data_IF_923970138906
#
_entry.id   IF_923970138906
#
_cell.length_a   1.000
_cell.length_b   1.000
_cell.length_c   1.000
_cell.angle_alpha   90.00
_cell.angle_beta   90.00
_cell.angle_gamma   90.00
#
_symmetry.space_group_name_H-M   'P 1'
#
loop_
_entity.id
_entity.type
_entity.pdbx_description
1 polymer ?
#
# COMPACT_ATOMS: atom_id res chain seq x y z
N UNK A 1 7.66 23.35 -19.81
CA UNK A 1 8.07 21.97 -19.74
C UNK A 1 7.87 21.27 -18.19
N UNK A 2 7.84 22.14 -17.42
CA UNK A 2 8.18 21.53 -16.00
C UNK A 2 7.10 21.09 -15.28
N UNK A 3 5.84 21.40 -15.94
CA UNK A 3 4.73 21.20 -15.10
C UNK A 3 4.08 19.56 -15.32
N UNK A 4 4.55 19.40 -16.80
CA UNK A 4 3.90 17.89 -17.75
C UNK A 4 5.28 16.71 -16.43
N UNK A 5 6.29 17.00 -16.34
CA UNK A 5 7.31 16.34 -15.74
C UNK A 5 7.11 15.77 -14.01
N UNK A 6 6.58 16.97 -13.32
CA UNK A 6 5.75 17.00 -12.04
C UNK A 6 4.56 15.71 -11.84
N UNK A 7 3.99 16.21 -12.96
CA UNK A 7 2.14 15.28 -13.33
C UNK A 7 2.86 13.97 -13.39
N UNK A 8 3.52 13.30 -14.31
CA UNK A 8 3.97 12.09 -14.68
C UNK A 8 4.92 11.72 -13.53
N UNK A 9 5.94 11.96 -12.76
CA UNK A 9 6.37 11.34 -11.12
C UNK A 9 5.07 11.17 -10.34
N UNK A 10 4.17 12.23 -9.75
CA UNK A 10 3.15 11.80 -9.29
C UNK A 10 2.12 10.43 -9.80
N UNK A 11 1.67 10.94 -10.92
CA UNK A 11 0.76 9.78 -11.36
C UNK A 11 1.59 8.45 -11.40
N UNK A 12 2.83 8.30 -12.13
CA UNK A 12 3.53 7.11 -12.49
C UNK A 12 3.13 6.58 -10.83
N UNK A 13 4.05 7.16 -9.46
CA UNK A 13 4.22 6.97 -8.73
C UNK A 13 2.90 6.39 -7.83
N UNK A 14 1.84 6.91 -8.04
CA UNK A 14 0.79 6.43 -7.46
C UNK A 14 -0.07 4.94 -8.31
N UNK A 15 0.30 5.08 -9.29
CA UNK A 15 -0.11 3.86 -10.43
C UNK A 15 0.44 3.04 -9.59
N UNK A 16 1.88 2.70 -9.72
CA UNK A 16 2.57 1.51 -9.21
C UNK A 16 2.41 1.54 -7.84
N UNK A 17 2.02 2.62 -7.02
CA UNK A 17 2.08 2.01 -5.34
C UNK A 17 0.53 1.45 -5.26
N UNK A 18 -0.67 1.47 -6.31
CA UNK A 18 -1.97 1.33 -6.42
C UNK A 18 -1.70 -0.14 -6.24
N UNK A 19 -0.74 -0.35 -7.78
CA UNK A 19 -1.29 -2.39 -7.91
C UNK A 19 -0.29 -2.74 -6.96
N UNK A 20 0.77 -1.77 -6.80
CA UNK A 20 1.42 -2.88 -5.22
C UNK A 20 0.61 -2.96 -4.07
N UNK A 21 -0.31 -2.75 -3.97
CA UNK A 21 -1.35 -2.26 -2.86
C UNK A 21 -2.03 -3.10 -2.95
N UNK A 22 -2.88 -3.22 -3.78
CA UNK A 22 -3.77 -3.90 -4.18
C UNK A 22 -3.27 -5.69 -4.58
N UNK A 23 -1.91 -5.93 -5.10
CA UNK A 23 -1.53 -7.59 -4.91
C UNK A 23 -0.96 -7.74 -3.04
N UNK A 24 -0.47 -6.88 -3.00
CA UNK A 24 0.64 -7.27 -1.92
C UNK A 24 -0.49 -7.39 -0.60
N UNK A 25 -1.28 -6.70 -0.19
CA UNK A 25 -2.09 -6.57 0.53
C UNK A 25 -2.79 -7.60 1.01
N UNK A 26 -3.70 -8.65 0.22
CA UNK A 26 -4.04 -9.71 0.62
C UNK A 26 -3.07 -11.46 1.35
N UNK A 27 -1.91 -10.86 0.69
CA UNK A 27 -0.72 -11.78 1.16
C UNK A 27 -0.54 -10.93 2.77
N UNK A 28 -0.54 -9.61 3.54
CA UNK A 28 0.00 -9.18 4.42
C UNK A 28 -0.95 -9.23 5.08
N UNK A 29 -2.12 -8.97 5.05
CA UNK A 29 -2.84 -8.85 6.14
C UNK A 29 -3.27 -9.89 7.03
N UNK A 30 -3.62 -10.90 6.35
CA UNK A 30 -4.17 -12.23 7.29
C UNK A 30 -3.19 -12.36 8.18
N UNK A 31 -1.69 -12.67 7.10
CA UNK A 31 -0.81 -12.99 8.73
C UNK A 31 -0.50 -11.71 9.87
N UNK A 32 -0.84 -10.63 9.32
CA UNK A 32 -0.59 -9.54 10.16
C UNK A 32 -1.73 -9.20 11.20
N UNK A 33 -2.79 -9.74 10.88
CA UNK A 33 -3.64 -10.12 11.62
C UNK A 33 -3.81 -11.56 12.66
N UNK A 34 -2.51 -12.01 12.28
CA UNK A 34 -2.36 -13.12 13.17
C UNK A 34 -3.48 -14.33 12.79
N UNK A 35 -3.51 -14.46 11.71
CA UNK A 35 -3.99 -15.71 11.00
C UNK A 35 -2.96 -16.57 9.87
N UNK A 36 -3.26 -17.99 10.97
CA UNK A 36 -2.09 -18.93 9.82
C UNK A 36 -2.05 -19.36 9.12
N UNK A 37 -1.43 -20.62 9.18
CA UNK A 37 -2.30 -21.97 7.98
C UNK A 37 -3.28 -22.81 8.43
N UNK A 38 -3.57 -22.73 9.54
CA UNK A 38 -4.73 -23.53 10.14
C UNK A 38 -5.69 -22.93 11.33
N UNK A 39 -5.57 -21.50 10.53
CA UNK A 39 -6.31 -20.70 11.77
C UNK A 39 -5.69 -19.76 12.10
N UNK A 40 -6.85 -18.90 12.93
CA UNK A 40 -6.65 -18.10 14.23
C UNK A 40 -4.90 -18.63 14.55
N UNK A 41 -3.68 -17.56 15.22
CA UNK A 41 -2.74 -18.24 15.71
C UNK A 41 -3.32 -17.38 17.57
N UNK A 42 -3.46 -18.97 17.95
CA UNK A 42 -3.45 -19.13 19.77
C UNK A 42 -2.89 -17.70 20.50
N UNK A 43 -3.25 -17.11 21.23
CA UNK A 43 -3.03 -15.87 22.09
C UNK A 43 -2.17 -14.62 20.81
N UNK A 44 -2.69 -14.82 19.71
CA UNK A 44 -2.92 -13.68 18.78
C UNK A 44 -4.21 -12.74 18.64
N UNK A 45 -4.29 -11.66 17.85
CA UNK A 45 -5.21 -10.49 17.90
C UNK A 45 -6.72 -11.38 17.20
N UNK A 46 -6.04 -12.29 16.25
CA UNK A 46 -7.68 -12.71 15.53
C UNK A 46 -8.02 -13.65 16.79
N UNK A 47 -7.52 -14.97 17.59
CA UNK A 47 -7.89 -15.28 18.95
C UNK A 47 -8.74 -14.18 19.84
N UNK A 48 -8.07 -13.38 19.78
CA UNK A 48 -8.66 -12.54 20.85
C UNK A 48 -10.44 -12.14 20.09
N UNK A 49 -9.69 -11.76 19.07
CA UNK A 49 -11.62 -10.44 18.01
C UNK A 49 -12.22 -12.21 18.02
N UNK A 50 -12.18 -13.52 18.01
CA UNK A 50 -13.01 -14.72 17.64
C UNK A 50 -13.43 -14.50 19.15
N UNK A 51 -12.77 -14.74 20.25
CA UNK A 51 -13.03 -14.91 21.47
C UNK A 51 -14.34 -13.58 22.13
N UNK A 52 -14.53 -12.30 21.25
CA UNK A 52 -15.34 -11.47 21.79
C UNK A 52 -16.29 -11.68 20.92
N UNK A 53 -16.79 -11.99 19.61
CA UNK A 53 -17.55 -12.75 18.56
C UNK A 53 -18.66 -13.68 19.12
N UNK A 54 -17.52 -14.81 19.58
CA UNK A 54 -18.68 -16.28 19.88
C UNK A 54 -18.23 -17.12 18.61
N UNK A 55 -19.63 -16.80 18.20
CA UNK A 55 -20.48 -17.42 17.04
C UNK A 55 -19.19 -16.92 15.39
N UNK A 56 -18.64 -17.04 14.22
CA UNK A 56 -17.94 -16.33 13.56
C UNK A 56 -19.13 -16.51 12.42
N UNK A 57 -19.81 -15.60 11.80
CA UNK A 57 -21.46 -15.92 10.61
C UNK A 57 -20.31 -15.86 9.59
N UNK A 58 -20.92 -17.00 8.57
CA UNK A 58 -20.27 -17.16 7.39
C UNK A 58 -20.51 -16.02 6.35
N UNK A 59 -19.48 -15.33 6.11
CA UNK A 59 -19.67 -14.49 4.90
C UNK A 59 -19.17 -13.11 5.40
N UNK A 60 -18.77 -12.76 6.52
CA UNK A 60 -18.51 -12.08 7.79
C UNK A 60 -16.69 -11.48 7.53
N UNK A 61 -16.27 -10.38 7.76
CA UNK A 61 -14.62 -10.40 6.96
C UNK A 61 -13.86 -11.17 8.07
N UNK A 62 -14.05 -11.75 9.36
CA UNK A 62 -13.75 -12.14 9.92
C UNK A 62 -13.26 -13.73 9.56
N UNK A 63 -14.28 -14.51 8.59
CA UNK A 63 -14.44 -15.46 8.08
C UNK A 63 -13.65 -15.43 6.72
N UNK A 64 -13.89 -14.41 6.03
CA UNK A 64 -12.76 -13.77 4.57
C UNK A 64 -11.51 -14.07 4.73
N UNK A 65 -10.87 -13.32 6.19
CA UNK A 65 -9.58 -12.94 6.38
C UNK A 65 -9.12 -14.56 6.66
N UNK A 66 -9.72 -15.88 7.97
CA UNK A 66 -9.03 -16.74 7.61
C UNK A 66 -9.13 -17.37 6.84
N UNK A 67 -10.05 -17.19 5.56
CA UNK A 67 -9.91 -18.11 4.70
C UNK A 67 -8.74 -17.56 3.90
N UNK A 68 -8.51 -16.28 3.86
CA UNK A 68 -6.90 -15.82 2.81
C UNK A 68 -6.04 -15.95 3.66
N UNK A 69 -5.85 -16.57 5.51
CA UNK A 69 -5.16 -17.05 6.14
C UNK A 69 -4.71 -18.35 5.86
N UNK A 70 -5.43 -19.31 5.21
CA UNK A 70 -5.20 -20.48 5.33
C UNK A 70 -4.88 -21.14 3.53
N UNK A 71 -5.24 -19.90 2.93
CA UNK A 71 -4.58 -19.92 1.10
C UNK A 71 -5.52 -20.08 0.88
N UNK A 72 -6.86 -19.92 1.05
CA UNK A 72 -8.15 -19.91 0.27
C UNK A 72 -8.38 -19.05 -1.17
N UNK A 73 -9.27 -18.98 -1.85
CA UNK A 73 -9.35 -18.31 -3.18
C UNK A 73 -9.94 -17.01 -2.84
N UNK A 74 -9.48 -16.11 -3.73
CA UNK A 74 -9.94 -14.42 -3.90
C UNK A 74 -11.27 -14.48 -4.21
N UNK A 75 -12.28 -13.66 -3.70
CA UNK A 75 -13.88 -13.89 -3.81
C UNK A 75 -14.12 -12.60 -3.38
N UNK A 76 -14.99 -12.02 -3.88
CA UNK A 76 -15.84 -10.94 -4.17
C UNK A 76 -15.33 -9.94 -2.57
N UNK A 77 -15.95 -10.42 -1.79
CA UNK A 77 -15.57 -9.93 -0.59
C UNK A 77 -13.98 -9.10 -0.41
N UNK A 78 -12.70 -9.98 -0.84
CA UNK A 78 -11.52 -9.95 -1.09
C UNK A 78 -11.61 -9.08 -0.99
N UNK A 79 -11.61 -8.67 -2.58
CA UNK A 79 -11.51 -7.83 -3.24
C UNK A 79 -12.09 -6.07 -3.16
N UNK A 80 -13.41 -6.18 -2.41
CA UNK A 80 -14.07 -5.26 -2.09
C UNK A 80 -13.12 -4.74 -0.68
N UNK A 81 -12.74 -5.56 0.51
CA UNK A 81 -12.84 -5.37 2.16
C UNK A 81 -11.13 -5.08 1.72
N UNK A 82 -10.35 -6.08 1.14
CA UNK A 82 -8.85 -6.15 1.58
C UNK A 82 -7.98 -5.38 0.02
N UNK A 83 -8.36 -5.53 -1.01
CA UNK A 83 -7.84 -5.01 -2.53
C UNK A 83 -8.13 -3.71 -2.60
N UNK A 84 -8.94 -3.37 -2.71
CA UNK A 84 -9.69 -2.07 -2.82
C UNK A 84 -8.94 -0.99 -1.90
N UNK A 85 -8.93 -1.35 -0.39
CA UNK A 85 -7.95 -0.36 0.20
C UNK A 85 -6.96 -0.01 0.21
N UNK A 86 -6.06 -1.45 -0.08
CA UNK A 86 -4.49 -1.57 -0.50
C UNK A 86 -4.08 -0.84 -1.54
N UNK A 87 -5.21 -1.10 -2.80
CA UNK A 87 -4.86 -0.08 -3.53
C UNK A 87 -4.84 1.39 -3.40
N UNK A 88 -6.05 1.95 -2.58
CA UNK A 88 -5.82 3.37 -2.20
C UNK A 88 -4.72 3.73 -1.18
N UNK A 89 -4.23 2.92 -0.49
CA UNK A 89 -3.35 3.40 0.41
C UNK A 89 -1.95 3.75 -0.14
N UNK A 90 -2.09 2.04 -1.48
CA UNK A 90 -0.65 1.85 -1.67
C UNK A 90 -0.56 3.30 -3.08
N UNK A 91 -1.42 3.37 -3.62
CA UNK A 91 -1.35 4.64 -4.45
C UNK A 91 -1.38 5.97 -4.18
N UNK A 92 -1.70 6.22 -2.56
CA UNK A 92 -1.31 7.54 -2.28
C UNK A 92 -0.08 7.67 -1.66
N UNK A 93 0.28 6.25 -1.27
CA UNK A 93 1.62 6.21 -0.92
C UNK A 93 3.22 6.53 -2.26
N UNK A 94 2.48 5.50 -3.23
CA UNK A 94 3.12 6.16 -4.69
C UNK A 94 3.07 7.22 -4.54
N UNK A 95 2.69 8.19 -4.88
CA UNK A 95 2.35 9.38 -4.93
C UNK A 95 2.52 10.05 -4.82
N UNK A 96 2.91 10.22 -2.76
CA UNK A 96 3.67 10.61 -2.33
C UNK A 96 5.25 10.61 -2.58
N UNK A 97 5.84 9.45 -2.76
CA UNK A 97 6.95 9.09 -3.33
C UNK A 97 7.24 9.72 -4.75
N UNK A 98 6.28 9.78 -5.03
CA UNK A 98 6.28 10.32 -6.83
C UNK A 98 6.73 11.97 -6.90
N UNK A 99 6.06 12.78 -5.78
CA UNK A 99 6.12 13.75 -5.24
C UNK A 99 7.43 14.36 -4.64
N UNK A 100 8.10 13.48 -4.17
CA UNK A 100 9.19 13.66 -3.27
C UNK A 100 10.18 13.25 -4.07
N UNK A 101 10.45 12.40 -5.14
CA UNK A 101 11.10 12.49 -5.85
C UNK A 101 11.71 13.70 -7.00
N UNK A 102 10.11 14.22 -7.25
CA UNK A 102 10.55 15.59 -8.04
C UNK A 102 10.91 16.21 -7.34
N UNK A 103 10.65 16.59 -6.14
CA UNK A 103 10.94 17.85 -5.00
C UNK A 103 12.77 17.58 -4.78
N UNK A 104 12.91 16.72 -5.14
CA UNK A 104 14.37 16.15 -5.08
C UNK A 104 15.18 16.90 -6.28
N UNK A 105 14.74 16.36 -7.51
CA UNK A 105 15.26 16.39 -8.70
C UNK A 105 15.07 18.03 -8.89
N UNK A 106 14.15 18.89 -8.83
CA UNK A 106 14.27 20.05 -9.10
C UNK A 106 15.73 21.00 -7.98
N UNK A 107 15.31 20.20 -6.56
CA UNK A 107 16.36 21.05 -6.07
C UNK A 107 17.91 21.61 -6.51
N UNK A 108 18.33 19.86 -6.77
CA UNK A 108 20.08 19.51 -7.66
C UNK A 108 19.97 20.64 -8.55
N UNK A 109 18.76 20.52 -9.43
CA UNK A 109 18.71 21.39 -10.76
C UNK A 109 18.73 22.83 -10.15
N UNK A 110 18.56 23.45 -9.49
CA UNK A 110 18.22 24.42 -8.75
C UNK A 110 20.09 24.75 -8.29
N UNK A 111 20.25 24.23 -7.62
CA UNK A 111 21.36 23.97 -7.08
C UNK A 111 22.79 23.81 -8.38
N UNK A 112 22.15 22.93 -9.32
CA UNK A 112 23.47 23.01 -10.25
C UNK A 112 23.13 24.23 -11.28
N UNK A 113 22.52 24.91 -11.48
CA UNK A 113 22.49 26.68 -12.07
C UNK A 113 22.55 27.65 -11.41
N UNK A 114 22.80 27.41 -10.22
CA UNK A 114 23.58 28.49 -9.26
C UNK A 114 25.34 28.38 -9.39
N UNK A 115 25.70 27.01 -9.67
CA UNK A 115 26.71 27.09 -9.38
C UNK A 115 27.87 27.72 -10.88
N UNK A 116 26.88 27.12 -12.05
CA UNK A 116 27.57 27.21 -13.66
C UNK A 116 27.26 28.97 -13.29
N UNK A 117 26.46 29.72 -12.70
CA UNK A 117 26.48 31.30 -12.88
C UNK A 117 27.56 31.73 -11.79
N UNK A 118 28.19 31.22 -11.10
CA UNK A 118 29.20 31.68 -10.28
C UNK A 118 30.32 31.34 -10.92
N UNK A 119 30.62 30.18 -11.44
CA UNK A 119 31.58 30.39 -12.51
C UNK A 119 31.73 31.00 -14.19
N UNK A 120 30.52 31.94 -14.37
CA UNK A 120 30.46 32.70 -15.38
C UNK A 120 31.03 33.76 -15.26
N UNK A 121 30.84 34.37 -13.41
CA UNK A 121 31.24 35.47 -13.39
C UNK A 121 32.73 35.73 -12.72
N UNK A 122 33.25 34.94 -12.59
CA UNK A 122 34.44 34.79 -12.00
C UNK A 122 35.90 34.76 -13.29
#
# INVERSE_FOLDING_TARGET
MQLKRRTCFIIVGAAVGATIGATLTPIIAAPALGFGAAGPVAGGLAATIQSSMGNVPAGCLFSCLQSMGMGGPIRAPVVLYVMFPGAVIGGIVGGLVGWLVDWIVEWFQKRNARVKVVQVKA
#
